data_IF_281609493163
#
_entry.id   IF_281609493163
#
_cell.length_a   1.000
_cell.length_b   1.000
_cell.length_c   1.000
_cell.angle_alpha   90.00
_cell.angle_beta   90.00
_cell.angle_gamma   90.00
#
_symmetry.space_group_name_H-M   'P 1'
#
loop_
_entity.id
_entity.type
_entity.pdbx_description
1 polymer ?
#
# COMPACT_ATOMS: atom_id res chain seq x y z
N UNK A 1 21.10 -16.75 6.10
CA UNK A 1 19.91 -15.94 5.80
C UNK A 1 20.34 -14.78 7.00
N UNK A 2 20.37 -13.62 6.26
CA UNK A 2 20.98 -12.56 7.35
C UNK A 2 19.68 -12.30 7.74
N UNK A 3 19.25 -11.79 9.19
CA UNK A 3 18.87 -11.36 10.32
C UNK A 3 17.97 -9.80 9.78
N UNK A 4 17.43 -9.10 8.73
CA UNK A 4 17.52 -7.92 8.55
C UNK A 4 15.96 -7.81 7.83
N UNK A 5 15.20 -8.75 7.69
CA UNK A 5 14.25 -8.78 6.05
C UNK A 5 12.90 -8.68 7.12
N UNK A 6 12.65 -9.17 8.28
CA UNK A 6 11.12 -9.30 8.99
C UNK A 6 11.13 -7.85 9.24
N UNK A 7 11.85 -6.63 9.97
CA UNK A 7 11.66 -5.16 10.58
C UNK A 7 10.97 -4.54 8.87
N UNK A 8 11.72 -4.79 7.73
CA UNK A 8 11.07 -4.25 6.36
C UNK A 8 9.41 -4.66 6.54
N UNK A 9 9.01 -5.89 6.32
CA UNK A 9 7.38 -6.70 6.27
C UNK A 9 7.04 -5.88 6.94
N UNK A 10 7.01 -5.45 8.20
CA UNK A 10 6.10 -4.50 9.25
C UNK A 10 5.94 -3.48 9.00
N UNK A 11 6.83 -3.13 8.79
CA UNK A 11 6.67 -1.35 8.53
C UNK A 11 6.37 -1.15 6.94
N UNK A 12 6.62 -1.41 5.70
CA UNK A 12 5.57 -1.98 4.74
C UNK A 12 4.77 -1.53 4.44
N UNK A 13 4.22 -3.13 5.44
CA UNK A 13 2.51 -3.59 5.44
C UNK A 13 1.68 -2.77 6.55
N UNK A 14 2.40 -1.55 7.23
CA UNK A 14 1.73 -0.92 8.11
C UNK A 14 1.53 0.87 7.13
N UNK A 15 2.22 1.21 6.41
CA UNK A 15 2.34 2.31 5.42
C UNK A 15 1.30 2.46 4.45
N UNK A 16 1.91 0.60 3.82
CA UNK A 16 0.73 0.29 2.65
C UNK A 16 -0.92 0.16 3.18
N UNK A 17 -1.04 -0.03 3.92
CA UNK A 17 -2.73 -0.33 5.01
C UNK A 17 -2.77 1.40 5.35
N UNK A 18 -2.10 2.10 5.62
CA UNK A 18 -2.63 3.44 5.98
C UNK A 18 -2.96 4.18 4.69
N UNK A 19 -1.85 4.01 3.89
CA UNK A 19 -2.56 4.47 2.43
C UNK A 19 -4.03 3.98 1.83
N UNK A 20 -4.05 2.82 2.00
CA UNK A 20 -5.28 1.91 1.32
C UNK A 20 -6.58 2.25 2.35
N UNK A 21 -6.56 2.65 3.69
CA UNK A 21 -7.24 2.94 4.18
C UNK A 21 -7.76 4.50 4.14
N UNK A 22 -6.58 5.23 3.74
CA UNK A 22 -6.92 7.06 3.27
C UNK A 22 -7.58 6.58 1.77
N UNK A 23 -6.96 5.66 0.87
CA UNK A 23 -7.50 5.74 -0.35
C UNK A 23 -9.24 5.38 -0.12
N UNK A 24 -9.87 4.17 0.49
CA UNK A 24 -11.37 3.96 0.73
C UNK A 24 -12.00 5.29 1.63
N UNK A 25 -11.59 5.89 2.71
CA UNK A 25 -12.21 7.14 2.75
C UNK A 25 -12.05 8.75 1.73
N UNK A 26 -11.35 8.33 0.81
CA UNK A 26 -11.24 9.66 -0.20
C UNK A 26 -12.37 8.92 -1.12
N UNK A 27 -12.12 8.10 -2.04
CA UNK A 27 -13.27 7.40 -2.38
C UNK A 27 -14.88 7.44 -2.31
N UNK A 28 -15.15 7.27 -0.60
CA UNK A 28 -16.24 7.03 -0.10
C UNK A 28 -16.78 8.99 0.10
N UNK A 29 -15.56 9.80 0.08
CA UNK A 29 -16.10 11.34 0.11
C UNK A 29 -15.59 11.66 -1.14
N UNK A 30 -15.64 10.97 -2.22
CA UNK A 30 -15.78 10.97 -3.79
C UNK A 30 -14.93 12.50 -4.21
N UNK A 31 -13.27 12.43 -2.63
CA UNK A 31 -12.49 13.14 -3.46
C UNK A 31 -11.60 12.98 -4.58
N UNK A 32 -11.65 13.15 -5.70
CA UNK A 32 -11.15 12.16 -6.87
C UNK A 32 -9.41 12.18 -6.58
N UNK A 33 -8.71 13.85 -6.62
CA UNK A 33 -7.68 14.07 -6.71
C UNK A 33 -6.70 13.08 -5.50
N UNK A 34 -7.52 13.24 -4.56
CA UNK A 34 -6.90 12.65 -3.26
C UNK A 34 -6.75 10.95 -3.21
N UNK A 35 -7.75 10.37 -4.21
CA UNK A 35 -7.74 9.00 -4.75
C UNK A 35 -6.55 8.82 -5.77
N UNK A 36 -6.82 9.77 -6.37
CA UNK A 36 -5.18 9.58 -7.22
C UNK A 36 -4.27 9.63 -6.72
N UNK A 37 -3.51 10.77 -5.60
CA UNK A 37 -2.42 10.71 -5.17
C UNK A 37 -2.21 9.34 -4.11
N UNK A 38 -3.23 8.84 -3.50
CA UNK A 38 -3.36 7.77 -2.76
C UNK A 38 -2.67 6.19 -3.57
N UNK A 39 -3.59 6.33 -4.65
CA UNK A 39 -3.24 5.47 -5.31
C UNK A 39 -1.52 5.04 -6.42
N UNK A 40 -1.30 6.48 -6.13
CA UNK A 40 0.43 6.51 -6.55
C UNK A 40 1.49 6.24 -5.14
N UNK A 41 0.70 7.31 -4.43
CA UNK A 41 1.44 6.28 -3.18
C UNK A 41 1.74 4.77 -2.74
N UNK A 42 0.55 4.31 -2.89
CA UNK A 42 0.09 2.95 -2.93
C UNK A 42 1.55 2.28 -4.30
N UNK A 43 1.44 3.01 -5.46
CA UNK A 43 2.14 2.50 -6.16
C UNK A 43 3.97 2.37 -5.65
N UNK A 44 4.27 3.60 -5.42
CA UNK A 44 5.62 3.99 -4.74
C UNK A 44 5.67 3.04 -3.68
N UNK A 45 5.34 2.83 -2.81
CA UNK A 45 5.56 2.10 -2.32
C UNK A 45 5.58 0.62 -2.07
N UNK A 46 4.96 0.26 -2.86
CA UNK A 46 4.91 -1.06 -3.94
C UNK A 46 6.65 -1.65 -4.64
N UNK A 47 6.84 -0.31 -5.16
CA UNK A 47 8.11 -0.13 -5.91
C UNK A 47 9.14 -0.19 -5.38
N UNK A 48 9.47 0.48 -3.72
CA UNK A 48 10.38 1.21 -2.99
C UNK A 48 10.66 -0.67 -2.90
N UNK A 49 9.45 -1.23 -2.18
CA UNK A 49 9.87 -2.67 -1.58
C UNK A 49 10.30 -3.26 -2.13
N UNK A 50 10.14 -3.58 -3.58
CA UNK A 50 10.87 -4.66 -4.42
C UNK A 50 12.38 -3.89 -4.67
N UNK A 51 13.01 -2.95 -4.66
CA UNK A 51 13.95 -1.63 -4.92
C UNK A 51 13.41 -1.99 -6.82
N UNK A 52 12.05 -1.37 -7.19
CA UNK A 52 12.34 -1.05 -8.99
C UNK A 52 12.26 0.52 -9.30
N UNK A 53 12.80 0.78 -10.34
CA UNK A 53 12.60 2.26 -10.69
C UNK A 53 11.22 1.99 -11.73
N UNK A 54 10.08 2.78 -11.37
CA UNK A 54 9.01 3.07 -12.00
C UNK A 54 8.97 3.24 -13.23
N UNK A 55 10.39 3.87 -13.58
CA UNK A 55 10.86 3.69 -15.42
C UNK A 55 11.15 2.74 -16.29
N UNK A 56 11.33 1.77 -15.51
CA UNK A 56 11.96 0.35 -15.89
C UNK A 56 10.90 -0.54 -15.99
N UNK A 57 9.89 -0.31 -15.92
CA UNK A 57 9.16 -1.56 -15.03
C UNK A 57 7.32 -0.97 -16.38
N UNK A 58 6.85 -2.03 -16.43
CA UNK A 58 5.50 -1.80 -18.29
C UNK A 58 4.24 -1.62 -17.13
N UNK A 59 3.41 -0.42 -17.51
CA UNK A 59 2.75 -0.55 -17.20
C UNK A 59 1.63 -1.41 -16.76
N UNK A 60 1.51 -2.23 -17.29
CA UNK A 60 0.80 -3.60 -17.76
C UNK A 60 1.06 -4.22 -15.90
N UNK A 61 2.17 -4.53 -15.69
CA UNK A 61 2.86 -4.77 -14.26
C UNK A 61 2.64 -4.09 -13.29
N UNK A 62 2.57 -3.00 -13.20
CA UNK A 62 1.72 -1.67 -12.09
C UNK A 62 0.95 -2.61 -11.45
N UNK A 63 -0.24 -2.65 -11.73
CA UNK A 63 -1.37 -3.03 -11.47
C UNK A 63 -1.28 -4.33 -10.75
N UNK A 64 -0.60 -5.37 -11.31
CA UNK A 64 -0.28 -6.45 -10.76
C UNK A 64 0.51 -6.39 -9.36
N UNK A 65 1.21 -5.65 -9.75
CA UNK A 65 2.54 -5.00 -8.31
C UNK A 65 1.85 -4.90 -6.98
N UNK A 66 0.46 -3.75 -7.17
CA UNK A 66 -0.18 -3.15 -6.28
C UNK A 66 -0.58 -4.23 -5.35
N UNK A 67 -1.39 -5.27 -6.72
CA UNK A 67 -2.36 -6.53 -6.23
C UNK A 67 -2.28 -7.48 -5.32
N UNK A 68 -0.34 -7.61 -5.00
CA UNK A 68 0.34 -8.72 -5.06
C UNK A 68 0.75 -8.05 -3.52
N UNK A 69 1.30 -6.64 -3.47
CA UNK A 69 1.22 -5.97 -2.26
C UNK A 69 0.60 -6.06 -1.42
N UNK A 70 -0.87 -5.65 -2.36
CA UNK A 70 -1.76 -5.55 -0.44
C UNK A 70 -2.18 -6.88 -0.13
N UNK A 71 -1.77 -8.13 -0.99
CA UNK A 71 -2.19 -9.44 -0.39
C UNK A 71 -1.10 -9.60 0.76
N UNK A 72 -0.31 -9.19 0.68
CA UNK A 72 1.56 -9.24 1.65
C UNK A 72 0.79 -8.64 3.00
N UNK A 73 0.48 -7.07 2.26
CA UNK A 73 0.17 -6.37 3.36
C UNK A 73 -1.39 -6.38 4.39
N UNK A 74 -1.49 -7.35 3.66
CA UNK A 74 -3.10 -7.99 4.46
C UNK A 74 -2.90 -9.54 5.09
N UNK A 75 -2.03 -10.33 4.60
CA UNK A 75 -1.79 -11.63 5.31
C UNK A 75 -1.39 -11.75 6.60
N UNK A 76 -0.68 -10.57 7.08
CA UNK A 76 -0.21 -10.40 8.24
C UNK A 76 -0.65 -9.45 9.61
N UNK A 77 -2.31 -8.80 8.92
CA UNK A 77 -2.03 -7.47 9.44
C UNK A 77 -3.96 -7.58 10.01
N UNK A 78 -4.92 -8.62 9.92
CA UNK A 78 -5.98 -8.74 10.30
C UNK A 78 -6.47 -8.49 11.93
N UNK A 79 -5.64 -8.24 12.44
CA UNK A 79 -5.99 -7.37 14.06
C UNK A 79 -6.05 -6.51 14.68
N UNK A 80 -5.61 -5.04 13.85
CA UNK A 80 -4.96 -3.90 14.56
C UNK A 80 -5.48 -2.98 13.71
N UNK A 81 -6.67 -2.39 12.94
CA UNK A 81 -7.09 -1.18 12.42
C UNK A 81 -8.38 -1.33 13.08
N UNK A 82 -9.09 -1.02 13.86
CA UNK A 82 -9.86 0.13 14.54
C UNK A 82 -10.26 1.13 13.77
N UNK A 83 -10.65 1.62 12.83
CA UNK A 83 -11.61 2.52 12.24
C UNK A 83 -12.22 3.36 13.26
N UNK A 84 -11.82 3.86 14.16
CA UNK A 84 -12.98 4.58 15.10
C UNK A 84 -13.86 6.10 14.01
N UNK A 85 -15.01 5.28 13.85
CA UNK A 85 -15.92 6.18 13.50
C UNK A 85 -16.68 7.68 14.39
N UNK A 86 -16.28 8.60 14.23
CA UNK A 86 -16.85 9.29 15.35
C UNK A 86 -18.12 9.45 15.13
N UNK A 87 -18.94 10.64 15.81
CA UNK A 87 -20.73 9.92 15.44
C UNK A 87 -20.91 11.65 15.07
#
# INVERSE_FOLDING_TARGET
>A
MPEGASLNIHDFARIFRLIAAAKEGAEALELRNLVHLTNMALLQVALDWDGLDPESVPDTDLGRLVGEKARIATSGGRENLLVLHHP
#
